data_IF_593823088840
#
_entry.id   IF_593823088840
#
_cell.length_a   1.000
_cell.length_b   1.000
_cell.length_c   1.000
_cell.angle_alpha   90.00
_cell.angle_beta   90.00
_cell.angle_gamma   90.00
#
_symmetry.space_group_name_H-M   'P 1'
#
loop_
_entity.id
_entity.type
_entity.pdbx_description
1 polymer ?
#
# COMPACT_ATOMS: atom_id res chain seq x y z
N UNK A 1 25.92 3.53 20.70
CA UNK A 1 24.34 3.83 20.09
C UNK A 1 23.45 2.80 19.58
N UNK A 2 22.20 3.56 19.42
CA UNK A 2 21.10 2.61 19.83
C UNK A 2 21.28 1.46 19.32
N UNK A 3 20.45 0.33 19.78
CA UNK A 3 21.17 -0.76 18.24
C UNK A 3 19.40 -0.78 17.78
N UNK A 4 19.55 -0.29 16.63
CA UNK A 4 18.39 -0.83 15.44
C UNK A 4 18.20 -2.52 15.50
N UNK A 5 16.77 -2.18 16.24
CA UNK A 5 15.74 -3.53 16.56
C UNK A 5 14.97 -4.13 15.08
N UNK A 6 14.73 -3.25 14.08
CA UNK A 6 13.78 -3.34 13.23
C UNK A 6 13.80 -2.58 12.32
N UNK A 7 14.03 -2.80 10.77
CA UNK A 7 13.96 -2.02 9.53
C UNK A 7 12.95 -2.03 8.80
N UNK A 8 12.09 -0.84 8.49
CA UNK A 8 10.99 -1.14 7.35
C UNK A 8 11.41 -0.47 6.26
N UNK A 9 10.91 -1.34 5.28
CA UNK A 9 11.70 -1.23 3.84
C UNK A 9 9.69 -1.28 3.00
N UNK A 10 9.95 0.02 1.85
CA UNK A 10 8.88 -0.19 0.86
C UNK A 10 9.43 -1.42 -0.09
N UNK A 11 8.67 -1.56 -0.62
CA UNK A 11 8.57 -3.33 -1.71
C UNK A 11 8.57 -2.42 -3.11
N UNK A 12 7.36 -2.18 -3.24
CA UNK A 12 7.74 -1.26 -5.05
C UNK A 12 8.85 -0.82 -5.41
N UNK A 13 9.46 -0.67 -6.72
CA UNK A 13 10.67 0.20 -6.66
C UNK A 13 11.83 0.97 -5.54
N UNK A 14 11.87 -0.39 -4.87
CA UNK A 14 12.54 -0.21 -3.08
C UNK A 14 13.70 -1.60 -3.27
N UNK A 15 12.98 -2.79 -3.02
CA UNK A 15 13.21 -3.95 -3.17
C UNK A 15 12.63 -5.00 -4.33
N UNK A 16 12.11 -4.46 -5.60
CA UNK A 16 11.73 -4.66 -6.41
C UNK A 16 12.42 -3.65 -7.38
N UNK A 17 12.43 -4.54 -8.56
CA UNK A 17 13.19 -3.81 -10.29
C UNK A 17 12.11 -4.93 -11.60
N UNK A 18 11.14 -3.92 -11.60
CA UNK A 18 10.49 -4.00 -12.84
C UNK A 18 9.36 -5.20 -12.38
N UNK A 19 8.84 -5.12 -10.81
CA UNK A 19 7.87 -5.99 -10.33
C UNK A 19 8.56 -7.56 -9.83
N UNK A 20 9.99 -7.13 -9.86
CA UNK A 20 10.41 -8.79 -9.88
C UNK A 20 11.44 -8.37 -8.09
N UNK A 21 11.59 -9.34 -7.77
CA UNK A 21 12.74 -9.48 -6.18
C UNK A 21 13.58 -9.97 -6.65
N UNK A 22 14.82 -10.20 -6.78
CA UNK A 22 16.12 -10.29 -7.36
C UNK A 22 16.77 -11.20 -5.91
N UNK A 23 17.52 -12.52 -6.70
CA UNK A 23 18.03 -13.64 -5.19
C UNK A 23 18.83 -12.57 -4.33
N UNK A 24 19.61 -11.64 -4.28
CA UNK A 24 20.69 -10.94 -3.72
C UNK A 24 19.87 -10.07 -2.70
N UNK A 25 18.53 -9.65 -2.55
CA UNK A 25 17.86 -8.64 -1.97
C UNK A 25 17.18 -9.88 -1.10
N UNK A 26 16.56 -10.74 -1.49
CA UNK A 26 15.80 -11.96 -0.92
C UNK A 26 17.14 -12.63 0.38
N UNK A 27 18.51 -12.46 -0.11
CA UNK A 27 19.14 -12.79 0.55
C UNK A 27 20.04 -11.51 2.36
N UNK A 28 20.21 -10.45 1.50
CA UNK A 28 19.99 -9.59 2.25
C UNK A 28 19.15 -9.50 3.33
N UNK A 29 17.73 -9.37 3.08
CA UNK A 29 16.98 -9.56 3.84
C UNK A 29 16.76 -10.11 4.65
N UNK A 30 17.38 -11.65 4.41
CA UNK A 30 17.05 -12.78 5.35
C UNK A 30 17.94 -13.10 6.36
N UNK A 31 19.27 -12.06 5.78
CA UNK A 31 20.42 -11.92 6.70
C UNK A 31 20.26 -10.61 8.13
N UNK A 32 19.20 -9.35 7.82
CA UNK A 32 18.63 -8.88 8.57
C UNK A 32 18.25 -9.74 9.75
N UNK A 33 17.53 -10.51 9.17
CA UNK A 33 16.52 -11.44 10.17
C UNK A 33 17.29 -12.38 11.29
N UNK A 34 18.85 -12.90 10.46
CA UNK A 34 19.36 -14.06 11.14
C UNK A 34 20.37 -13.09 12.10
N UNK A 35 20.32 -11.74 12.12
CA UNK A 35 20.88 -10.76 12.83
C UNK A 35 20.24 -10.07 13.75
N UNK A 36 19.00 -10.65 14.20
CA UNK A 36 18.47 -10.25 15.24
C UNK A 36 17.23 -9.10 14.79
N UNK A 37 17.71 -8.43 13.83
CA UNK A 37 16.70 -7.21 12.65
C UNK A 37 15.33 -7.62 12.46
N UNK A 38 14.11 -7.41 12.61
CA UNK A 38 13.18 -7.75 12.29
C UNK A 38 12.83 -7.03 11.03
N UNK A 39 12.54 -7.30 9.84
CA UNK A 39 11.94 -6.65 8.77
C UNK A 39 10.81 -6.63 8.25
N UNK A 40 9.92 -5.31 8.40
CA UNK A 40 8.84 -4.50 7.98
C UNK A 40 8.84 -4.55 6.82
N UNK A 41 7.28 -4.75 6.12
CA UNK A 41 7.16 -4.70 5.04
C UNK A 41 6.19 -3.36 4.90
N UNK A 42 6.30 -2.46 4.08
CA UNK A 42 5.40 -1.40 3.64
C UNK A 42 5.02 -0.84 2.45
N UNK A 43 3.98 -1.21 1.98
CA UNK A 43 3.54 -0.65 0.51
C UNK A 43 2.64 -1.01 0.57
N UNK A 44 1.91 0.28 -0.66
CA UNK A 44 0.93 0.28 -1.33
C UNK A 44 -0.09 -1.16 -1.82
N UNK A 45 0.77 -2.37 -1.85
CA UNK A 45 0.04 -3.61 -2.34
C UNK A 45 -1.42 -4.00 -1.08
N UNK A 46 -2.25 -4.81 -1.32
CA UNK A 46 -3.24 -4.75 -0.47
C UNK A 46 -2.45 -6.50 0.30
N UNK A 47 -2.97 -6.09 1.99
CA UNK A 47 -2.53 -7.25 2.70
C UNK A 47 -2.05 -8.87 2.09
N UNK A 48 -3.38 -9.77 1.75
CA UNK A 48 -2.74 -10.74 1.18
C UNK A 48 -1.33 -10.86 0.33
N UNK A 49 -1.12 -10.24 -0.40
CA UNK A 49 0.07 -9.69 -1.39
C UNK A 49 1.45 -9.39 -0.01
N UNK A 50 1.25 -8.77 0.69
CA UNK A 50 2.32 -8.47 1.78
C UNK A 50 2.41 -9.64 2.39
N UNK A 51 1.62 -10.12 2.79
CA UNK A 51 1.56 -11.26 4.05
C UNK A 51 2.09 -12.30 3.27
N UNK A 52 2.14 -12.84 1.68
CA UNK A 52 2.17 -13.79 1.18
C UNK A 52 3.90 -13.73 0.86
N UNK A 53 4.47 -12.33 0.52
CA UNK A 53 5.79 -12.00 0.15
C UNK A 53 7.09 -12.08 1.53
N UNK A 54 6.01 -11.72 2.94
CA UNK A 54 6.52 -11.86 4.19
C UNK A 54 6.47 -13.78 4.65
N UNK A 55 5.75 -14.00 4.59
CA UNK A 55 5.73 -16.06 4.34
C UNK A 55 7.14 -16.66 3.52
N UNK A 56 6.90 -16.39 2.47
CA UNK A 56 7.85 -17.00 1.43
C UNK A 56 9.25 -16.41 2.11
N UNK A 57 9.75 -15.48 1.78
CA UNK A 57 10.84 -14.32 2.21
C UNK A 57 11.32 -15.32 3.23
N UNK A 58 10.48 -14.75 4.78
CA UNK A 58 10.84 -15.57 6.01
C UNK A 58 10.63 -14.60 7.03
N UNK A 59 10.15 -13.43 6.99
CA UNK A 59 10.77 -12.48 7.90
C UNK A 59 9.48 -12.32 8.71
N UNK A 60 10.16 -11.63 9.60
CA UNK A 60 9.42 -11.58 11.79
C UNK A 60 9.08 -10.71 11.70
N UNK A 61 9.20 -9.40 11.14
CA UNK A 61 8.41 -7.77 11.36
C UNK A 61 7.16 -7.48 10.87
N UNK A 62 6.25 -6.63 11.61
CA UNK A 62 4.72 -6.59 10.65
C UNK A 62 4.93 -6.64 8.88
N UNK A 63 3.62 -6.79 9.29
CA UNK A 63 3.40 -5.59 7.81
C UNK A 63 2.31 -4.53 7.79
N UNK A 64 2.45 -3.60 6.51
CA UNK A 64 1.67 -2.04 6.71
C UNK A 64 1.45 -2.27 5.30
N UNK A 65 -0.02 -2.59 5.13
CA UNK A 65 0.00 -2.64 3.31
C UNK A 65 -1.24 -1.32 3.42
N UNK A 66 -1.58 -1.27 2.18
CA UNK A 66 -2.80 0.18 1.92
C UNK A 66 -2.13 1.02 2.04
N UNK A 67 -0.82 1.35 1.88
CA UNK A 67 -0.03 2.43 2.04
C UNK A 67 -0.55 2.96 3.49
N UNK A 68 -0.54 2.13 4.52
CA UNK A 68 -0.84 2.23 6.21
C UNK A 68 -2.21 2.52 6.35
N UNK A 69 -2.94 1.95 5.44
CA UNK A 69 -4.48 1.65 6.05
C UNK A 69 -4.68 0.39 6.88
N UNK A 70 -3.58 -0.54 6.35
CA UNK A 70 -3.81 -2.06 7.47
C UNK A 70 -2.09 -2.52 7.93
N UNK A 71 -2.36 -2.85 9.19
CA UNK A 71 -1.48 -3.49 9.76
C UNK A 71 -1.49 -4.77 10.16
N UNK A 72 -0.90 -5.44 9.61
CA UNK A 72 -0.62 -6.85 10.53
C UNK A 72 0.78 -7.22 11.25
N UNK A 73 0.43 -7.58 12.50
CA UNK A 73 1.44 -8.50 13.29
C UNK A 73 1.00 -9.64 13.96
N UNK A 74 1.59 -10.68 14.58
CA UNK A 74 1.57 -11.92 14.81
C UNK A 74 0.12 -11.81 15.28
N UNK A 75 -0.71 -12.64 14.17
CA UNK A 75 -2.10 -12.55 13.89
C UNK A 75 -3.01 -11.84 14.28
N UNK A 76 -2.60 -10.70 14.06
CA UNK A 76 -4.33 -9.59 14.78
C UNK A 76 -3.86 -8.43 13.53
N UNK A 77 -4.86 -8.02 13.28
CA UNK A 77 -5.02 -7.07 12.27
C UNK A 77 -5.46 -6.09 12.61
N UNK A 78 -5.18 -4.72 12.47
CA UNK A 78 -5.10 -3.09 12.90
C UNK A 78 -5.63 -2.63 11.54
N UNK A 79 -7.10 -1.82 11.51
CA UNK A 79 -7.15 -1.40 10.14
C UNK A 79 -7.63 0.58 10.54
N UNK A 80 -6.71 0.87 9.78
CA UNK A 80 -6.67 2.16 9.99
C UNK A 80 -7.37 3.18 8.53
N UNK A 81 -8.38 3.70 9.43
CA UNK A 81 -9.03 5.04 8.09
C UNK A 81 -10.57 3.89 8.26
N UNK A 82 -11.53 4.46 7.45
CA UNK A 82 -12.91 4.81 7.15
C UNK A 82 -13.05 3.86 6.02
N UNK A 83 -13.54 2.63 5.54
CA UNK A 83 -14.16 2.10 4.84
C UNK A 83 -15.13 2.70 3.93
N UNK A 84 -16.14 3.10 4.77
CA UNK A 84 -17.18 3.75 4.18
C UNK A 84 -16.86 4.87 3.36
N UNK A 85 -15.78 5.58 3.86
CA UNK A 85 -15.33 7.29 3.13
C UNK A 85 -14.26 6.49 2.26
N UNK A 86 -13.75 5.63 2.23
CA UNK A 86 -12.83 4.42 0.76
C UNK A 86 -13.72 4.01 -0.05
N UNK A 87 -14.57 3.42 0.30
CA UNK A 87 -15.68 2.92 -0.73
C UNK A 87 -16.51 3.83 -1.26
N UNK A 88 -16.76 5.15 -1.07
CA UNK A 88 -17.58 6.07 -1.23
C UNK A 88 -16.83 7.28 -2.66
N UNK A 89 -15.85 6.97 -1.89
CA UNK A 89 -14.77 7.43 -2.97
C UNK A 89 -14.58 6.56 -4.21
N UNK A 90 -13.98 5.58 -4.07
CA UNK A 90 -14.82 4.54 -4.94
C UNK A 90 -15.64 4.32 -5.87
N UNK A 91 -16.67 4.40 -5.65
CA UNK A 91 -17.84 4.47 -6.41
C UNK A 91 -17.93 5.51 -7.24
N UNK A 92 -17.58 6.92 -6.84
CA UNK A 92 -17.31 7.72 -7.47
C UNK A 92 -16.66 8.20 -8.20
N UNK A 93 -15.23 7.33 -8.25
CA UNK A 93 -14.56 7.08 -9.39
C UNK A 93 -15.14 6.25 -10.61
N UNK A 94 -15.45 4.86 -9.96
CA UNK A 94 -16.19 3.61 -11.10
C UNK A 94 -17.24 5.06 -12.05
N UNK A 95 -18.19 5.21 -11.48
CA UNK A 95 -19.49 5.64 -12.23
C UNK A 95 -18.97 6.75 -13.05
N UNK A 96 -17.96 7.75 -12.57
CA UNK A 96 -17.79 9.11 -13.34
C UNK A 96 -16.57 8.79 -13.94
N UNK A 97 -15.50 7.92 -14.23
CA UNK A 97 -14.44 8.17 -14.75
C UNK A 97 -14.21 6.64 -15.27
N UNK A 98 -14.97 5.76 -15.46
CA UNK A 98 -14.77 4.21 -15.87
C UNK A 98 -13.93 4.31 -17.75
N UNK A 99 -14.13 5.54 -17.97
CA UNK A 99 -13.15 5.53 -19.63
C UNK A 99 -11.79 5.32 -19.29
N UNK A 100 -11.60 6.39 -18.29
CA UNK A 100 -10.19 6.68 -17.55
C UNK A 100 -9.66 5.80 -16.81
N UNK A 101 -9.95 5.20 -16.30
CA UNK A 101 -9.77 4.05 -14.66
C UNK A 101 -10.21 2.72 -15.16
N UNK A 102 -9.81 1.82 -14.55
CA UNK A 102 -10.60 0.55 -13.95
C UNK A 102 -9.65 0.23 -13.06
N UNK A 103 -11.16 -0.58 -11.79
CA UNK A 103 -10.55 -0.84 -10.72
C UNK A 103 -9.29 -1.91 -10.11
N UNK A 104 -8.26 -2.18 -9.88
CA UNK A 104 -6.90 -3.09 -9.20
C UNK A 104 -7.97 -4.51 -9.22
N UNK A 105 -7.26 -5.88 -9.74
CA UNK A 105 -7.60 -6.96 -9.14
C UNK A 105 -7.67 -7.33 -7.74
N UNK A 106 -6.61 -6.14 -6.64
CA UNK A 106 -6.55 -6.45 -5.15
C UNK A 106 -7.99 -5.29 -4.55
N UNK A 107 -8.60 -4.73 -5.35
CA UNK A 107 -9.75 -3.56 -4.56
C UNK A 107 -10.95 -4.95 -3.54
N UNK A 108 -11.44 -6.36 -4.24
CA UNK A 108 -11.92 -7.21 -3.39
C UNK A 108 -10.97 -7.34 -2.20
N UNK A 109 -9.68 -7.05 -1.65
CA UNK A 109 -9.30 -7.47 -0.52
C UNK A 109 -8.53 -5.99 -0.06
N UNK A 110 -9.21 -4.92 -0.53
CA UNK A 110 -8.74 -3.62 0.03
C UNK A 110 -10.10 -3.54 1.49
N UNK A 111 -9.54 -2.25 2.19
CA UNK A 111 -10.11 -2.17 3.42
C UNK A 111 -10.37 0.00 3.32
N UNK A 112 -9.54 0.21 3.26
CA UNK A 112 -9.19 1.59 2.94
C UNK A 112 -8.42 2.65 2.15
N UNK A 113 -7.78 1.78 1.31
CA UNK A 113 -6.88 2.21 0.43
C UNK A 113 -7.96 1.52 -0.97
N UNK A 114 -8.22 2.36 -1.85
CA UNK A 114 -8.47 1.72 -3.49
C UNK A 114 -7.48 2.17 -4.15
N UNK A 115 -6.88 0.99 -5.08
CA UNK A 115 -6.37 1.24 -6.59
C UNK A 115 -7.18 0.80 -7.60
N UNK A 116 -6.82 1.88 -8.82
CA UNK A 116 -7.26 1.94 -9.96
C UNK A 116 -5.93 2.12 -10.89
N UNK A 117 -5.74 1.36 -12.08
CA UNK A 117 -5.15 1.36 -13.34
C UNK A 117 -5.36 2.05 -14.28
N UNK A 118 -5.01 3.11 -14.91
CA UNK A 118 -4.95 3.71 -15.74
C UNK A 118 -4.92 3.28 -17.49
N UNK A 119 -6.44 3.48 -17.61
CA UNK A 119 -6.62 3.24 -19.36
C UNK A 119 -6.44 3.96 -20.39
N UNK A 120 -5.80 5.28 -20.03
CA UNK A 120 -5.01 6.26 -20.65
C UNK A 120 -3.65 6.28 -20.20
N UNK A 121 -2.99 8.02 -20.39
CA UNK A 121 -1.75 7.73 -19.62
C UNK A 121 -1.74 8.27 -17.62
N UNK A 122 -1.23 7.77 -16.87
CA UNK A 122 -1.51 7.63 -15.68
C UNK A 122 -1.35 8.90 -14.86
N UNK A 123 -0.72 10.02 -15.64
CA UNK A 123 -0.99 11.07 -14.88
C UNK A 123 -1.96 11.88 -15.44
N UNK A 124 -2.65 11.80 -16.47
CA UNK A 124 -4.05 12.39 -16.89
C UNK A 124 -5.29 11.82 -16.11
N UNK A 125 -5.24 10.31 -16.05
CA UNK A 125 -6.00 9.46 -15.13
C UNK A 125 -5.95 9.98 -13.65
N UNK A 126 -4.68 10.01 -13.03
CA UNK A 126 -4.40 10.25 -11.79
C UNK A 126 -5.23 11.89 -11.52
N UNK A 127 -4.83 12.75 -12.55
CA UNK A 127 -5.23 14.53 -12.33
C UNK A 127 -6.65 14.67 -12.66
N UNK A 128 -7.70 13.34 -13.17
CA UNK A 128 -9.03 13.59 -13.13
C UNK A 128 -10.00 13.11 -12.13
N UNK A 129 -9.21 12.04 -11.14
CA UNK A 129 -9.52 11.36 -9.97
C UNK A 129 -9.28 12.20 -9.39
N UNK A 130 -8.15 12.63 -8.99
CA UNK A 130 -8.02 13.85 -7.80
C UNK A 130 -8.93 14.97 -8.29
N UNK A 131 -9.05 15.28 -9.39
CA UNK A 131 -10.32 16.63 -9.56
C UNK A 131 -11.24 16.36 -9.07
N UNK A 132 -12.16 15.27 -9.59
CA UNK A 132 -13.04 14.56 -8.91
C UNK A 132 -13.17 14.39 -7.54
N UNK A 133 -12.28 13.21 -7.03
CA UNK A 133 -12.62 12.88 -5.57
C UNK A 133 -12.27 14.29 -4.33
N UNK A 134 -11.07 15.14 -4.81
CA UNK A 134 -10.87 15.87 -3.34
C UNK A 134 -12.07 17.06 -3.66
N UNK A 135 -13.02 17.42 -4.74
CA UNK A 135 -13.84 18.29 -4.98
C UNK A 135 -14.96 18.15 -3.78
N UNK A 136 -15.06 16.94 -4.12
CA UNK A 136 -16.13 16.21 -3.35
C UNK A 136 -15.95 15.79 -2.00
N UNK A 137 -14.92 15.68 -1.84
CA UNK A 137 -14.69 14.85 -0.51
C UNK A 137 -13.22 14.84 0.07
N UNK A 138 -13.04 16.51 1.02
CA UNK A 138 -11.98 16.62 1.23
C UNK A 138 -11.08 16.64 2.23
N UNK A 139 -11.49 15.30 3.07
CA UNK A 139 -10.51 14.39 3.79
C UNK A 139 -9.72 13.18 2.95
N UNK A 140 -9.98 13.00 1.64
CA UNK A 140 -9.81 11.97 0.40
C UNK A 140 -8.35 12.34 0.10
N UNK A 141 -7.55 11.79 -0.32
CA UNK A 141 -6.29 11.99 -1.27
C UNK A 141 -6.24 11.00 -2.23
N UNK A 142 -5.81 11.84 -3.60
CA UNK A 142 -5.71 10.86 -4.35
C UNK A 142 -3.61 10.96 -4.65
N UNK A 143 -3.10 9.70 -5.43
CA UNK A 143 -1.71 9.97 -5.29
C UNK A 143 -1.91 8.42 -6.76
N UNK A 144 -0.18 8.55 -6.99
CA UNK A 144 -0.08 7.50 -8.03
C UNK A 144 1.14 7.21 -7.52
N UNK A 145 1.53 5.86 -8.07
CA UNK A 145 2.92 5.00 -7.79
C UNK A 145 3.74 5.03 -8.94
N UNK A 146 3.33 5.78 -10.07
CA UNK A 146 3.35 5.58 -11.61
C UNK A 146 2.83 4.11 -11.74
N UNK A 147 2.58 3.31 -11.20
CA UNK A 147 1.94 2.03 -11.50
C UNK A 147 0.46 1.73 -11.20
N UNK A 148 -0.09 2.29 -10.46
CA UNK A 148 -1.34 2.40 -9.94
C UNK A 148 -1.88 3.97 -9.17
N UNK A 149 -3.46 4.27 -9.34
CA UNK A 149 -3.68 5.18 -8.73
C UNK A 149 -4.22 5.00 -7.58
N UNK A 150 -3.86 5.57 -6.68
CA UNK A 150 -4.77 5.14 -5.26
C UNK A 150 -5.53 6.37 -4.48
N UNK A 151 -6.55 5.62 -4.45
CA UNK A 151 -7.32 7.01 -3.64
C UNK A 151 -7.80 6.26 -1.70
N UNK A 152 -7.70 7.09 -0.68
CA UNK A 152 -7.75 6.78 0.36
C UNK A 152 -7.51 8.24 1.51
N UNK A 153 -7.66 8.15 2.53
CA UNK A 153 -7.95 9.02 3.57
C UNK A 153 -6.66 10.13 3.42
N UNK A 154 -6.59 11.25 3.73
CA UNK A 154 -5.33 12.43 4.11
C UNK A 154 -5.01 11.89 5.60
N UNK A 155 -5.19 11.13 6.17
CA UNK A 155 -4.86 11.23 8.22
C UNK A 155 -4.17 9.76 7.76
N UNK A 156 -4.32 8.49 6.94
CA UNK A 156 -3.58 7.49 6.40
C UNK A 156 -2.31 7.34 6.02
N UNK A 157 -1.10 7.13 6.02
CA UNK A 157 -0.25 6.93 6.04
C UNK A 157 1.14 6.33 6.18
N UNK A 158 1.95 5.53 5.70
CA UNK A 158 2.81 4.86 6.02
C UNK A 158 3.61 4.83 7.52
N UNK A 159 4.00 6.15 7.59
CA UNK A 159 4.40 6.39 9.01
C UNK A 159 3.18 6.17 10.29
N UNK A 160 2.08 6.24 9.71
CA UNK A 160 0.96 5.94 10.90
C UNK A 160 0.54 4.66 10.78
N UNK A 161 0.95 3.85 9.83
CA UNK A 161 0.71 2.52 10.09
C UNK A 161 2.08 1.94 10.76
N UNK A 162 3.19 2.51 10.74
CA UNK A 162 4.41 2.32 11.64
C UNK A 162 4.18 2.76 12.78
N UNK A 163 3.47 3.86 13.35
CA UNK A 163 3.32 3.48 15.03
C UNK A 163 2.14 2.72 15.64
N UNK A 164 1.93 1.86 14.60
CA UNK A 164 0.50 0.61 15.05
C UNK A 164 0.77 -1.04 14.62
N UNK A 165 2.67 -0.47 14.34
CA UNK A 165 3.36 -1.70 13.65
C UNK A 165 4.06 -2.57 14.85
#
# INVERSE_FOLDING_TARGET
>A
MPLIKAVALDVDKTITEAGTISPPVLKALRKLEKGGIAVILSSGNALPVLTGLKKYVGLSGAVIAENGGIVYYKGRIVKIGNREKALAAKRLVVEKLADYVEESWQNPYRYSDFAFKAKVDIETAARKVRELVCSRMKEMRVYSSGVAIHVGEKSVNKGVGLKKA
#
